data_IF_419391528343
#
_entry.id   IF_419391528343
#
_cell.length_a   1.000
_cell.length_b   1.000
_cell.length_c   1.000
_cell.angle_alpha   90.00
_cell.angle_beta   90.00
_cell.angle_gamma   90.00
#
_symmetry.space_group_name_H-M   'P 1'
#
loop_
_entity.id
_entity.type
_entity.pdbx_description
1 polymer ?
#
# COMPACT_ATOMS: atom_id res chain seq x y z
N UNK A 1 12.90 41.47 -5.49
CA UNK A 1 11.11 40.83 -4.63
C UNK A 1 10.79 39.92 -5.99
N UNK A 2 10.37 38.99 -5.36
CA UNK A 2 9.69 37.95 -6.66
C UNK A 2 8.37 38.72 -6.16
N UNK A 3 7.63 39.04 -7.03
CA UNK A 3 6.35 39.40 -7.01
C UNK A 3 5.47 37.82 -6.51
N UNK A 4 4.59 38.25 -5.49
CA UNK A 4 3.94 36.96 -5.24
C UNK A 4 2.62 37.03 -5.97
N UNK A 5 3.09 36.33 -6.88
CA UNK A 5 1.31 36.44 -8.00
C UNK A 5 0.50 35.11 -7.59
N UNK A 6 -0.77 35.62 -6.83
CA UNK A 6 -1.60 34.43 -6.98
C UNK A 6 -3.34 34.97 -7.67
N UNK A 7 -3.42 33.47 -8.43
CA UNK A 7 -4.52 33.47 -9.73
C UNK A 7 -5.18 32.03 -9.42
N UNK A 8 -6.54 32.44 -9.44
CA UNK A 8 -7.43 31.56 -9.62
C UNK A 8 -7.65 31.08 -11.48
N UNK A 9 -7.38 29.18 -11.14
CA UNK A 9 -7.92 28.85 -12.04
C UNK A 9 -8.70 27.93 -12.04
N UNK A 10 -9.46 28.22 -13.06
CA UNK A 10 -10.70 27.26 -13.49
C UNK A 10 -10.90 26.21 -13.81
N UNK A 11 -9.66 25.49 -13.84
CA UNK A 11 -9.38 24.14 -14.47
C UNK A 11 -8.02 23.13 -14.16
N UNK A 12 -7.95 22.24 -13.82
CA UNK A 12 -6.52 21.24 -14.27
C UNK A 12 -6.87 20.32 -15.18
N UNK A 13 -6.34 20.62 -16.04
CA UNK A 13 -6.14 19.61 -17.37
C UNK A 13 -5.41 18.01 -17.13
N UNK A 14 -5.62 16.68 -16.71
CA UNK A 14 -4.93 16.10 -16.33
C UNK A 14 -4.74 14.85 -18.01
N UNK A 15 -3.64 14.49 -18.11
CA UNK A 15 -3.51 14.13 -19.53
C UNK A 15 -2.53 12.76 -18.98
N UNK A 16 -3.10 11.48 -19.12
CA UNK A 16 -2.51 10.27 -19.14
C UNK A 16 -2.17 8.99 -20.57
N UNK A 17 -1.62 8.54 -20.09
CA UNK A 17 -0.99 7.93 -21.17
C UNK A 17 -1.91 6.48 -20.98
N UNK A 18 -1.51 5.80 -19.76
CA UNK A 18 -2.10 4.51 -19.16
C UNK A 18 -2.94 4.53 -18.46
N UNK A 19 -4.29 3.88 -18.71
CA UNK A 19 -5.73 4.43 -17.89
C UNK A 19 -5.46 2.62 -17.16
N UNK A 20 -5.16 1.69 -17.55
CA UNK A 20 -5.10 0.46 -17.03
C UNK A 20 -4.33 -0.39 -16.67
N UNK A 21 -3.16 0.33 -16.14
CA UNK A 21 -1.74 -0.48 -15.58
C UNK A 21 -2.12 -1.65 -14.08
N UNK A 22 -2.26 -2.47 -14.09
CA UNK A 22 -2.11 -2.88 -12.73
C UNK A 22 -0.83 -2.52 -11.73
N UNK A 23 -1.65 -1.66 -10.25
CA UNK A 23 -0.69 -1.21 -9.33
C UNK A 23 0.47 -2.77 -8.93
N UNK A 24 2.00 -2.46 -9.21
CA UNK A 24 2.98 -3.43 -8.65
C UNK A 24 4.54 -2.44 -8.48
N UNK A 25 5.33 -2.85 -8.47
CA UNK A 25 6.73 -2.44 -8.35
C UNK A 25 7.14 -2.26 -9.06
N UNK A 26 7.62 -1.00 -9.61
CA UNK A 26 8.61 -0.49 -10.76
C UNK A 26 7.38 -0.07 -11.92
N UNK A 27 5.91 0.59 -11.42
CA UNK A 27 4.96 1.31 -12.02
C UNK A 27 5.66 2.78 -12.14
N UNK A 28 5.58 3.51 -13.04
CA UNK A 28 6.03 4.98 -13.64
C UNK A 28 4.94 6.01 -12.73
N UNK A 29 5.54 6.43 -10.83
CA UNK A 29 4.97 7.21 -10.81
C UNK A 29 5.21 8.64 -11.31
N UNK A 30 6.31 9.26 -12.14
CA UNK A 30 6.59 10.24 -12.16
C UNK A 30 5.22 11.33 -13.19
N UNK A 31 5.62 12.52 -13.16
CA UNK A 31 3.96 13.46 -13.62
C UNK A 31 5.24 15.18 -13.93
N UNK A 32 4.72 15.44 -14.41
CA UNK A 32 5.14 17.16 -14.53
C UNK A 32 4.03 17.82 -14.46
N UNK A 33 3.85 18.63 -13.67
CA UNK A 33 2.56 19.91 -13.34
C UNK A 33 3.08 21.42 -13.61
N UNK A 34 2.59 22.18 -14.86
CA UNK A 34 2.38 23.15 -15.22
C UNK A 34 1.49 24.22 -14.60
N UNK A 35 1.87 25.53 -14.36
CA UNK A 35 1.13 26.42 -14.42
C UNK A 35 1.25 28.03 -14.31
N UNK A 36 0.71 28.39 -15.40
CA UNK A 36 -0.02 27.92 -16.29
C UNK A 36 0.07 27.01 -17.47
N UNK A 37 -0.67 26.71 -17.82
CA UNK A 37 -0.87 25.70 -19.11
C UNK A 37 0.07 26.33 -20.24
N UNK A 38 1.22 25.52 -20.56
CA UNK A 38 1.46 26.51 -21.97
C UNK A 38 0.49 26.69 -23.15
N UNK A 39 -0.29 26.25 -23.25
CA UNK A 39 -1.78 26.31 -24.18
C UNK A 39 -3.01 27.07 -24.03
N UNK A 40 -3.08 27.00 -22.73
CA UNK A 40 -4.07 27.80 -22.11
C UNK A 40 -3.37 28.81 -20.68
N UNK A 41 -3.44 29.95 -20.93
CA UNK A 41 -3.06 30.26 -20.15
C UNK A 41 -3.97 30.53 -18.22
N UNK A 42 -5.35 30.00 -18.64
CA UNK A 42 -6.10 30.04 -17.86
C UNK A 42 -6.34 28.59 -17.15
N UNK A 43 -5.89 27.59 -17.17
CA UNK A 43 -5.36 26.51 -16.96
C UNK A 43 -4.66 25.76 -16.30
N UNK A 44 -4.45 25.02 -15.61
CA UNK A 44 -3.15 24.08 -15.25
C UNK A 44 -2.47 23.13 -15.32
N UNK A 45 -1.79 22.12 -16.40
CA UNK A 45 -1.27 21.07 -16.86
C UNK A 45 -0.83 20.09 -16.23
N UNK A 46 -1.35 19.17 -16.02
CA UNK A 46 -0.61 17.85 -15.05
C UNK A 46 -0.58 16.76 -16.43
N UNK A 47 0.27 15.93 -16.64
CA UNK A 47 0.59 15.50 -17.75
C UNK A 47 1.79 14.52 -16.86
N UNK A 48 0.96 13.03 -17.07
CA UNK A 48 1.85 11.72 -16.35
C UNK A 48 1.97 10.55 -17.18
N UNK A 49 2.26 9.50 -17.15
CA UNK A 49 2.59 8.32 -17.88
C UNK A 49 1.21 7.56 -17.60
N UNK A 50 1.34 7.23 -16.04
CA UNK A 50 0.07 6.05 -15.66
C UNK A 50 -0.33 7.27 -14.55
N UNK A 51 -1.56 6.55 -14.49
CA UNK A 51 -2.72 7.29 -13.17
C UNK A 51 -1.96 7.52 -11.86
N UNK A 52 -0.66 6.63 -11.61
CA UNK A 52 -0.27 6.71 -10.18
C UNK A 52 0.32 8.18 -10.22
N UNK A 53 1.15 8.15 -11.16
CA UNK A 53 2.01 9.90 -11.20
C UNK A 53 1.05 10.41 -11.48
N UNK A 54 -0.32 10.63 -12.14
CA UNK A 54 -1.23 11.90 -11.85
C UNK A 54 -1.65 12.07 -10.16
N UNK A 55 -1.44 10.89 -9.40
CA UNK A 55 -2.37 10.74 -8.26
C UNK A 55 -1.10 11.71 -7.34
N UNK A 56 -0.22 11.21 -7.46
CA UNK A 56 1.32 12.19 -7.33
C UNK A 56 1.03 13.56 -7.53
N UNK A 57 1.16 14.52 -8.60
CA UNK A 57 0.84 15.43 -9.31
C UNK A 57 -0.32 15.84 -8.48
N UNK A 58 -1.74 15.36 -8.25
CA UNK A 58 -2.65 16.34 -8.06
C UNK A 58 -2.36 16.36 -6.25
N UNK A 59 -1.75 15.31 -5.44
CA UNK A 59 -1.64 15.46 -3.94
C UNK A 59 -0.80 16.58 -4.47
N UNK A 60 0.64 16.91 -5.00
CA UNK A 60 1.14 18.76 -5.18
C UNK A 60 1.05 19.36 -5.59
N UNK A 61 0.05 19.67 -6.42
CA UNK A 61 -1.46 20.67 -6.85
C UNK A 61 -2.10 20.98 -5.49
N UNK A 62 -2.46 19.69 -4.49
CA UNK A 62 -3.40 20.20 -3.49
C UNK A 62 -2.71 20.93 -2.50
N UNK A 63 -1.16 20.60 -2.18
CA UNK A 63 -0.10 21.26 -1.40
C UNK A 63 0.24 22.98 -1.71
N UNK A 64 -0.32 22.87 -3.49
CA UNK A 64 0.32 24.41 -3.41
C UNK A 64 -1.03 25.51 -3.40
N UNK A 65 -2.07 24.47 -3.82
CA UNK A 65 -3.22 25.54 -3.32
C UNK A 65 -3.46 25.73 -1.86
N UNK A 66 -3.72 27.08 -1.96
CA UNK A 66 -4.07 27.47 -0.44
C UNK A 66 -5.29 28.74 -0.82
N UNK A 67 -5.90 28.51 0.86
CA UNK A 67 -6.67 29.79 0.76
C UNK A 67 -6.76 30.69 1.59
N UNK A 68 -7.75 31.57 0.78
CA UNK A 68 -6.95 33.03 1.08
C UNK A 68 -8.44 33.59 2.35
N UNK A 69 -7.92 33.68 3.36
CA UNK A 69 -8.89 34.40 4.07
C UNK A 69 -9.96 35.83 3.89
N UNK A 70 -8.86 36.79 3.30
CA UNK A 70 -9.37 37.96 2.50
C UNK A 70 -10.41 38.00 1.45
N UNK A 71 -10.04 37.37 0.25
CA UNK A 71 -10.97 37.08 -0.70
C UNK A 71 -11.46 35.53 -0.05
N UNK A 72 -11.84 34.72 0.92
CA UNK A 72 -12.67 34.02 1.08
C UNK A 72 -12.44 33.10 -0.55
N UNK A 73 -11.05 32.72 -1.36
CA UNK A 73 -11.44 32.21 -2.44
C UNK A 73 -10.00 30.96 -2.18
N UNK A 74 -9.89 30.28 -2.90
CA UNK A 74 -8.89 29.21 -2.97
C UNK A 74 -7.85 29.50 -4.16
N UNK A 75 -6.39 29.67 -3.94
CA UNK A 75 -5.80 30.46 -4.62
C UNK A 75 -4.43 29.99 -4.97
N UNK A 76 -4.07 29.59 -6.32
CA UNK A 76 -2.73 28.63 -6.00
C UNK A 76 -1.44 29.88 -5.93
N UNK A 77 -0.68 29.39 -5.21
CA UNK A 77 0.66 30.02 -4.57
C UNK A 77 2.00 29.68 -6.01
N UNK A 78 2.77 30.71 -5.88
CA UNK A 78 4.33 30.54 -6.81
C UNK A 78 4.14 30.69 -8.07
N UNK A 79 2.86 31.16 -8.93
CA UNK A 79 3.09 30.75 -10.34
C UNK A 79 4.40 32.05 -10.76
N UNK A 80 4.73 31.67 -12.02
CA UNK A 80 4.54 30.45 -12.85
C UNK A 80 5.56 29.20 -12.16
N UNK A 81 4.94 28.03 -12.19
CA UNK A 81 5.32 26.74 -11.82
C UNK A 81 5.57 25.71 -13.07
N UNK A 82 6.88 25.30 -12.82
CA UNK A 82 7.22 24.16 -13.57
C UNK A 82 7.75 23.12 -13.04
N UNK A 83 7.18 21.99 -12.33
CA UNK A 83 7.66 20.97 -11.57
C UNK A 83 7.64 19.82 -12.11
N UNK A 84 8.68 19.38 -12.29
CA UNK A 84 9.13 17.57 -12.68
C UNK A 84 9.42 16.86 -11.70
N UNK A 85 8.79 15.49 -11.28
CA UNK A 85 8.87 15.02 -10.23
C UNK A 85 8.78 13.08 -10.15
N UNK A 86 9.50 12.62 -9.66
CA UNK A 86 9.49 11.29 -9.71
C UNK A 86 10.30 10.74 -8.48
N UNK A 87 9.65 9.55 -8.05
CA UNK A 87 10.07 8.68 -6.86
C UNK A 87 11.93 8.12 -7.09
N UNK A 88 12.25 8.92 -6.09
CA UNK A 88 13.56 8.65 -6.12
C UNK A 88 14.06 6.36 -5.83
N UNK A 89 13.08 5.96 -5.13
CA UNK A 89 13.13 4.45 -5.23
C UNK A 89 11.41 4.30 -5.10
N UNK A 90 11.19 2.87 -5.44
CA UNK A 90 9.89 2.47 -5.65
C UNK A 90 9.15 1.90 -4.93
N UNK A 91 10.11 1.29 -3.72
CA UNK A 91 9.71 0.63 -2.43
C UNK A 91 9.68 2.04 -0.84
N UNK A 92 8.33 2.21 -0.80
CA UNK A 92 7.97 3.79 -0.02
C UNK A 92 7.13 3.20 0.93
N UNK A 93 7.22 2.44 2.05
CA UNK A 93 6.78 1.34 2.93
C UNK A 93 6.23 1.85 4.27
N UNK A 94 5.21 1.88 4.75
CA UNK A 94 4.53 2.22 6.05
C UNK A 94 4.45 0.43 6.75
N UNK A 95 5.11 -0.09 8.00
CA UNK A 95 4.14 -1.25 9.02
C UNK A 95 3.10 -0.71 9.87
N UNK A 96 2.24 -0.70 9.60
CA UNK A 96 1.01 -1.32 10.81
C UNK A 96 1.08 -3.00 11.56
N UNK A 97 1.24 -2.93 12.28
CA UNK A 97 0.99 -3.66 13.20
C UNK A 97 -0.45 -4.28 14.00
N UNK A 98 -1.16 -4.75 13.64
CA UNK A 98 -3.09 -5.47 13.92
C UNK A 98 -2.98 -6.66 15.12
N UNK A 99 -1.82 -7.20 15.10
CA UNK A 99 -1.94 -8.12 16.09
C UNK A 99 -1.60 -7.99 17.29
N UNK A 100 -0.69 -6.93 17.74
CA UNK A 100 -0.30 -6.78 18.92
C UNK A 100 -1.58 -5.99 19.53
N UNK A 101 -2.36 -4.81 19.31
CA UNK A 101 -3.08 -4.65 19.23
C UNK A 101 -4.17 -4.47 17.59
N UNK A 102 -5.85 -4.61 18.22
CA UNK A 102 -6.85 -4.62 16.96
C UNK A 102 -6.84 -3.23 16.55
N UNK A 103 -6.98 -2.96 15.56
CA UNK A 103 -7.23 -1.83 14.51
C UNK A 103 -8.22 -1.33 14.37
N UNK A 104 -9.04 -0.67 14.25
CA UNK A 104 -10.29 -0.83 13.61
C UNK A 104 -10.12 -0.36 11.96
N UNK A 105 -10.53 -0.54 11.29
CA UNK A 105 -10.61 -0.22 9.88
C UNK A 105 -10.79 1.23 9.24
N UNK A 106 -11.26 1.83 10.27
CA UNK A 106 -11.18 3.42 9.85
C UNK A 106 -9.69 3.69 10.05
N UNK A 107 -9.28 3.80 11.06
CA UNK A 107 -7.99 3.84 11.57
C UNK A 107 -6.91 3.43 10.55
N UNK A 108 -6.73 2.04 9.63
CA UNK A 108 -6.30 1.41 8.31
C UNK A 108 -6.44 2.37 7.91
N UNK A 109 -7.41 2.93 6.90
CA UNK A 109 -8.20 3.91 5.74
C UNK A 109 -7.79 4.99 6.07
N UNK A 110 -7.59 5.50 7.12
CA UNK A 110 -7.11 6.88 7.72
C UNK A 110 -5.55 6.97 7.30
N UNK A 111 -4.64 6.10 8.03
CA UNK A 111 -3.47 5.60 7.54
C UNK A 111 -3.02 5.65 6.31
N UNK A 112 -3.96 5.46 5.56
CA UNK A 112 -3.99 4.80 3.99
C UNK A 112 -4.09 6.30 3.32
N UNK A 113 -4.36 6.81 3.61
CA UNK A 113 -4.92 8.04 3.36
C UNK A 113 -3.75 9.25 3.52
N UNK A 114 -3.21 9.04 4.73
CA UNK A 114 -2.03 9.90 5.31
C UNK A 114 -0.94 9.63 4.43
N UNK A 115 -0.98 8.33 3.91
CA UNK A 115 0.47 7.77 3.09
C UNK A 115 0.35 8.34 1.84
N UNK A 116 -1.11 8.48 1.07
CA UNK A 116 -0.70 9.32 0.03
C UNK A 116 -0.49 10.63 -0.20
N UNK A 117 -0.75 11.40 1.29
CA UNK A 117 -0.46 12.80 0.99
C UNK A 117 1.28 12.89 1.47
N UNK A 118 1.80 11.74 2.07
CA UNK A 118 3.07 11.49 2.06
C UNK A 118 3.90 10.92 0.73
N UNK A 119 3.05 10.27 -0.22
CA UNK A 119 3.39 9.48 -1.75
C UNK A 119 3.94 8.41 -1.68
N UNK A 120 3.69 7.79 -0.04
CA UNK A 120 4.12 6.30 0.11
C UNK A 120 3.21 5.29 -0.77
N UNK A 121 3.56 4.11 -1.38
CA UNK A 121 2.92 3.66 -1.86
C UNK A 121 2.82 1.93 -1.25
N UNK A 122 3.27 1.59 -0.48
CA UNK A 122 2.99 0.27 0.23
C UNK A 122 2.71 0.59 1.53
N UNK A 123 1.80 -0.35 1.94
CA UNK A 123 1.36 -0.96 3.20
C UNK A 123 1.97 -2.30 3.46
N UNK A 124 2.91 -2.00 4.55
CA UNK A 124 2.93 -3.60 4.80
C UNK A 124 2.30 -3.76 6.59
N UNK A 125 1.31 -4.47 6.02
CA UNK A 125 0.33 -4.70 6.99
C UNK A 125 0.92 -6.33 7.60
N UNK A 126 1.43 -6.00 8.61
CA UNK A 126 1.67 -7.11 9.94
C UNK A 126 0.61 -7.44 10.51
N UNK A 127 -0.53 -8.18 9.56
CA UNK A 127 -1.60 -8.84 10.50
C UNK A 127 -1.76 -9.42 11.73
N UNK A 128 -0.99 -10.79 11.65
CA UNK A 128 -0.70 -11.76 12.75
C UNK A 128 0.53 -11.53 13.61
N UNK A 129 0.19 -12.07 14.84
CA UNK A 129 1.23 -11.92 15.66
C UNK A 129 1.15 -13.38 16.43
N UNK A 130 2.43 -13.25 17.71
CA UNK A 130 2.09 -14.26 18.73
C UNK A 130 0.71 -14.42 19.92
N UNK A 131 0.36 -12.71 19.73
CA UNK A 131 -0.96 -12.25 20.58
C UNK A 131 -2.32 -12.44 19.74
N UNK A 132 -1.92 -12.17 18.66
CA UNK A 132 -3.48 -12.37 18.46
C UNK A 132 -3.64 -12.78 16.76
N UNK A 133 -4.86 -13.70 16.38
CA UNK A 133 -4.80 -13.94 14.85
C UNK A 133 -6.20 -13.50 14.64
N UNK A 134 -6.37 -11.82 13.96
CA UNK A 134 -7.26 -11.27 13.56
C UNK A 134 -7.97 -11.77 12.10
N UNK A 135 -7.67 -12.36 11.27
CA UNK A 135 -7.90 -12.42 10.11
C UNK A 135 -8.61 -13.92 9.72
N UNK A 136 -9.52 -13.91 8.77
CA UNK A 136 -10.12 -14.56 8.76
C UNK A 136 -9.51 -15.45 7.55
N UNK A 137 -9.16 -16.51 7.54
CA UNK A 137 -8.90 -17.95 6.56
C UNK A 137 -9.92 -18.68 6.46
N UNK A 138 -10.75 -18.71 5.19
CA UNK A 138 -11.93 -19.80 4.62
C UNK A 138 -11.35 -20.98 5.05
N UNK A 139 -9.91 -21.65 4.36
CA UNK A 139 -9.80 -22.88 4.38
C UNK A 139 -9.55 -23.40 5.74
N UNK A 140 -8.94 -22.68 6.86
CA UNK A 140 -8.48 -22.40 8.10
C UNK A 140 -9.25 -22.06 9.28
N UNK A 141 -10.86 -22.18 9.11
CA UNK A 141 -11.64 -21.16 9.31
C UNK A 141 -11.46 -21.13 11.52
N UNK A 142 -10.60 -22.18 12.17
CA UNK A 142 -10.26 -22.17 13.20
C UNK A 142 -8.92 -21.37 14.05
N UNK A 143 -7.99 -20.58 12.45
CA UNK A 143 -7.53 -19.66 12.96
C UNK A 143 -7.68 -18.09 14.12
N UNK A 144 -8.50 -17.76 13.50
CA UNK A 144 -9.02 -16.43 13.98
C UNK A 144 -9.87 -16.50 15.46
N UNK A 145 -9.98 -18.00 16.05
CA UNK A 145 -10.06 -18.33 17.57
C UNK A 145 -9.01 -17.55 18.24
N UNK A 146 -8.05 -17.25 17.78
CA UNK A 146 -6.46 -16.38 18.09
C UNK A 146 -7.24 -14.92 18.43
N UNK A 147 -8.14 -14.37 17.84
CA UNK A 147 -8.52 -13.30 17.90
C UNK A 147 -8.80 -12.85 18.84
N UNK A 148 -8.34 -11.64 20.13
CA UNK A 148 -8.79 -11.05 20.95
C UNK A 148 -10.24 -11.29 21.59
N UNK A 149 -11.32 -10.86 20.57
CA UNK A 149 -12.64 -10.64 20.92
C UNK A 149 -13.32 -11.54 19.52
N UNK A 150 -14.38 -12.10 19.13
CA UNK A 150 -15.25 -11.65 17.95
C UNK A 150 -15.66 -10.55 16.97
N UNK A 151 -15.67 -9.22 17.85
CA UNK A 151 -15.79 -7.59 17.31
C UNK A 151 -14.07 -7.54 16.54
N UNK A 152 -12.86 -8.20 17.16
CA UNK A 152 -11.75 -7.34 16.86
C UNK A 152 -11.09 -8.53 15.22
N UNK A 153 -11.81 -8.75 14.26
CA UNK A 153 -11.79 -9.76 13.44
C UNK A 153 -11.68 -8.76 12.28
N UNK A 154 -11.03 -9.12 10.93
CA UNK A 154 -11.20 -8.79 9.77
C UNK A 154 -12.05 -10.16 8.89
N UNK A 155 -13.11 -9.59 8.41
CA UNK A 155 -13.29 -10.56 7.49
C UNK A 155 -12.31 -10.44 6.06
N UNK A 156 -12.69 -11.44 5.42
CA UNK A 156 -11.98 -11.42 3.94
C UNK A 156 -12.54 -10.60 3.33
N UNK A 157 -14.24 -10.01 3.09
CA UNK A 157 -14.92 -8.77 2.73
C UNK A 157 -13.81 -7.30 3.54
N UNK A 158 -13.28 -7.06 4.80
CA UNK A 158 -12.65 -6.39 4.98
C UNK A 158 -11.71 -6.41 4.13
N UNK A 159 -10.63 -6.88 4.67
CA UNK A 159 -9.77 -7.67 3.82
C UNK A 159 -9.65 -6.86 2.01
N UNK A 160 -10.27 -7.40 1.44
CA UNK A 160 -10.90 -6.94 0.09
C UNK A 160 -10.86 -5.36 0.06
N UNK A 161 -12.00 -4.92 0.50
CA UNK A 161 -12.04 -3.18 0.91
C UNK A 161 -11.30 -2.33 0.90
N UNK A 162 -9.82 -3.10 1.84
CA UNK A 162 -8.84 -2.56 2.19
C UNK A 162 -7.88 -1.90 0.61
N UNK A 163 -8.16 -3.29 0.26
CA UNK A 163 -7.33 -3.14 -1.04
C UNK A 163 -7.84 -2.92 -2.38
N UNK A 164 -9.13 -2.88 -2.51
CA UNK A 164 -10.05 -2.37 -3.76
C UNK A 164 -10.15 -0.81 -3.54
N UNK A 165 -9.79 -0.36 -2.29
CA UNK A 165 -10.07 1.59 -1.98
C UNK A 165 -12.05 1.54 -1.55
N UNK A 166 -12.38 0.46 -1.19
CA UNK A 166 -13.95 0.37 -0.50
C UNK A 166 -13.49 1.51 0.53
N UNK A 167 -15.02 2.21 0.45
CA UNK A 167 -15.37 3.18 1.31
C UNK A 167 -13.88 4.75 1.74
N UNK A 168 -12.98 4.85 0.38
CA UNK A 168 -12.37 5.62 0.36
C UNK A 168 -13.24 7.02 0.08
N UNK A 169 -12.95 8.08 0.21
CA UNK A 169 -13.82 9.09 -1.07
C UNK A 169 -13.80 8.82 -2.24
N UNK A 170 -14.76 8.93 -3.05
CA UNK A 170 -14.40 8.97 -4.50
C UNK A 170 -13.30 10.28 -5.31
N UNK A 171 -12.16 9.62 -5.60
CA UNK A 171 -11.33 10.57 -6.08
C UNK A 171 -11.54 10.77 -7.77
N UNK A 172 -12.67 12.03 -8.16
CA UNK A 172 -13.62 12.14 -8.95
C UNK A 172 -12.84 12.61 -10.19
N UNK A 173 -13.29 12.85 -11.30
CA UNK A 173 -14.38 11.78 -11.60
C UNK A 173 -14.06 10.95 -12.71
N UNK A 174 -14.54 9.75 -12.81
CA UNK A 174 -16.69 8.85 -12.71
C UNK A 174 -16.66 7.53 -12.44
N UNK A 175 -17.87 7.66 -12.52
CA UNK A 175 -18.59 6.19 -12.49
C UNK A 175 -18.53 5.14 -13.66
N UNK A 176 -17.76 5.61 -14.99
CA UNK A 176 -16.86 4.64 -15.90
C UNK A 176 -15.77 4.66 -15.85
N UNK A 177 -14.89 4.77 -14.59
CA UNK A 177 -13.61 4.34 -14.53
C UNK A 177 -14.13 3.29 -13.32
N UNK A 178 -14.42 2.11 -14.20
CA UNK A 178 -14.85 0.46 -13.56
C UNK A 178 -13.94 0.07 -13.63
N UNK A 179 -12.67 -0.35 -12.86
CA UNK A 179 -11.86 -1.61 -12.56
C UNK A 179 -12.00 -2.32 -11.02
N UNK A 180 -13.10 -2.35 -10.59
CA UNK A 180 -12.62 -3.85 -10.23
C UNK A 180 -12.21 -4.93 -9.75
N UNK A 181 -11.18 -4.95 -10.23
CA UNK A 181 -10.71 -6.36 -10.43
C UNK A 181 -11.34 -7.67 -9.66
N UNK A 182 -11.70 -8.56 -10.74
CA UNK A 182 -12.97 -9.81 -10.65
C UNK A 182 -11.64 -10.47 -9.38
N UNK A 183 -12.24 -11.05 -8.60
CA UNK A 183 -12.09 -11.61 -7.13
C UNK A 183 -12.69 -13.42 -7.20
N UNK A 184 -11.67 -14.62 -7.68
CA UNK A 184 -11.83 -15.71 -6.53
C UNK A 184 -10.56 -15.89 -6.02
N UNK A 185 -10.81 -16.34 -5.01
CA UNK A 185 -9.73 -17.09 -4.15
C UNK A 185 -8.48 -16.28 -2.79
N UNK A 186 -8.04 -16.46 -2.17
CA UNK A 186 -7.11 -15.82 -1.36
C UNK A 186 -6.08 -14.95 -1.67
N UNK A 187 -5.33 -15.65 -3.04
CA UNK A 187 -4.19 -15.30 -3.20
C UNK A 187 -4.36 -14.09 -4.32
N UNK A 188 -5.90 -13.67 -4.42
CA UNK A 188 -6.71 -12.53 -5.39
C UNK A 188 -6.31 -11.89 -4.37
N UNK A 189 -6.77 -11.49 -3.13
CA UNK A 189 -7.57 -11.02 -2.06
C UNK A 189 -6.47 -10.05 -1.89
N UNK A 190 -4.96 -10.43 -1.82
CA UNK A 190 -3.54 -9.83 -2.12
C UNK A 190 -2.68 -9.58 -3.43
N UNK A 191 -3.57 -8.64 -4.62
CA UNK A 191 -3.37 -8.76 -6.17
C UNK A 191 -1.50 -8.68 -6.30
N UNK A 192 -0.24 -9.06 -4.88
CA UNK A 192 0.13 -7.89 -4.85
C UNK A 192 1.33 -9.26 -5.47
N UNK A 193 2.74 -8.93 -5.78
CA UNK A 193 3.56 -10.23 -6.31
C UNK A 193 4.46 -10.37 -4.78
N UNK A 194 4.58 -9.23 -3.63
CA UNK A 194 5.01 -9.76 -2.75
C UNK A 194 4.73 -10.42 -1.43
N UNK A 195 4.99 -11.40 -0.53
CA UNK A 195 4.23 -11.75 0.11
C UNK A 195 5.77 -11.79 1.17
N UNK A 196 5.89 -10.66 2.66
CA UNK A 196 6.77 -11.04 3.78
C UNK A 196 6.41 -12.35 4.00
N UNK A 197 7.23 -13.27 4.80
CA UNK A 197 7.57 -14.20 5.21
C UNK A 197 7.56 -14.42 6.66
N UNK A 198 8.22 -13.22 7.36
CA UNK A 198 8.81 -12.66 8.86
C UNK A 198 9.77 -13.65 8.79
N UNK A 199 10.29 -14.20 9.44
CA UNK A 199 11.58 -14.99 9.74
C UNK A 199 12.42 -14.39 10.95
N UNK A 200 12.23 -13.18 11.77
CA UNK A 200 12.90 -12.44 12.85
C UNK A 200 12.74 -13.25 14.17
N UNK A 201 13.83 -12.94 14.83
CA UNK A 201 13.66 -13.51 16.61
C UNK A 201 13.44 -14.90 16.90
N UNK A 202 13.60 -15.78 16.03
CA UNK A 202 13.40 -16.75 15.90
C UNK A 202 14.30 -17.57 16.61
N UNK A 203 13.75 -18.08 18.61
CA UNK A 203 14.12 -18.54 19.74
C UNK A 203 13.46 -20.22 19.41
N UNK A 204 15.31 -21.05 19.13
CA UNK A 204 15.47 -22.52 18.64
C UNK A 204 15.19 -22.91 19.84
N UNK A 205 15.12 -22.76 21.03
CA UNK A 205 15.24 -23.69 22.31
C UNK A 205 14.23 -24.18 22.27
N UNK A 206 12.80 -24.16 22.10
CA UNK A 206 11.49 -25.15 21.85
C UNK A 206 11.59 -26.25 20.75
N UNK A 207 12.71 -26.64 19.95
CA UNK A 207 12.68 -27.66 18.75
C UNK A 207 13.37 -28.36 19.59
N UNK A 208 14.71 -27.87 20.54
CA UNK A 208 14.72 -29.37 21.38
C UNK A 208 14.22 -29.84 22.22
N UNK A 209 13.25 -29.26 23.28
CA UNK A 209 12.64 -29.82 23.81
C UNK A 209 11.45 -30.59 23.26
N UNK A 210 11.10 -30.05 21.59
CA UNK A 210 9.76 -30.59 21.09
C UNK A 210 10.20 -32.29 20.55
N UNK A 211 9.50 -33.22 21.26
CA UNK A 211 9.94 -34.38 20.89
C UNK A 211 10.03 -35.12 19.35
N UNK A 212 8.85 -34.44 18.49
CA UNK A 212 9.00 -34.80 16.84
C UNK A 212 9.83 -34.12 16.22
N UNK A 213 10.19 -32.47 16.79
CA UNK A 213 10.83 -31.88 16.42
C UNK A 213 12.59 -32.36 16.67
N UNK A 214 12.69 -32.90 17.60
CA UNK A 214 14.54 -32.89 18.19
C UNK A 214 14.83 -34.50 17.35
N UNK A 215 13.74 -35.11 17.07
CA UNK A 215 13.68 -36.25 16.43
C UNK A 215 14.21 -36.33 14.80
N UNK A 216 13.16 -35.39 14.35
CA UNK A 216 13.54 -35.10 13.12
C UNK A 216 14.93 -34.00 12.74
N UNK A 217 15.16 -33.46 14.00
CA UNK A 217 16.78 -32.64 13.65
C UNK A 217 18.02 -33.88 13.32
N UNK A 218 17.73 -34.92 14.16
CA UNK A 218 18.50 -36.34 14.74
C UNK A 218 18.51 -37.31 13.65
N UNK A 219 17.42 -37.31 12.48
CA UNK A 219 17.08 -37.90 12.13
C UNK A 219 18.04 -37.36 10.49
N UNK A 220 17.69 -35.98 10.22
CA UNK A 220 18.48 -35.67 9.02
C UNK A 220 20.08 -35.09 9.72
N UNK A 221 20.58 -35.33 10.56
CA UNK A 221 21.93 -34.69 11.28
C UNK A 221 22.04 -32.91 11.17
N UNK A 222 20.57 -32.33 11.48
CA UNK A 222 20.83 -30.91 11.56
C UNK A 222 20.78 -30.79 12.89
N UNK A 223 21.25 -29.44 12.78
CA UNK A 223 21.51 -28.31 14.14
C UNK A 223 20.64 -27.77 13.83
N UNK A 224 20.18 -27.16 15.49
CA UNK A 224 18.53 -26.23 15.24
C UNK A 224 18.62 -25.11 13.92
N UNK A 225 19.31 -24.50 14.27
CA UNK A 225 19.76 -23.90 13.12
C UNK A 225 19.83 -23.96 11.80
N UNK A 226 19.96 -25.05 11.14
CA UNK A 226 20.14 -25.96 10.07
C UNK A 226 18.77 -26.22 9.57
N UNK A 227 18.24 -26.63 10.71
CA UNK A 227 16.17 -27.35 10.41
C UNK A 227 15.94 -25.70 10.39
N UNK A 228 16.20 -24.49 11.12
CA UNK A 228 15.48 -23.45 10.55
C UNK A 228 15.93 -22.87 9.47
N UNK A 229 16.99 -22.81 8.78
CA UNK A 229 17.27 -22.11 7.39
C UNK A 229 16.86 -23.55 6.39
N UNK A 230 16.56 -24.63 6.73
CA UNK A 230 15.76 -25.66 6.08
C UNK A 230 14.22 -25.12 5.80
N UNK A 231 13.97 -24.36 6.90
CA UNK A 231 12.11 -24.15 7.01
C UNK A 231 12.26 -23.07 6.21
N UNK A 232 12.87 -21.83 6.13
CA UNK A 232 12.60 -20.93 5.60
C UNK A 232 12.96 -20.53 4.17
N UNK A 233 13.96 -21.61 3.61
CA UNK A 233 14.16 -22.09 2.30
C UNK A 233 12.84 -22.84 1.31
N UNK A 234 12.43 -23.75 2.43
CA UNK A 234 11.39 -24.50 2.00
C UNK A 234 10.13 -23.34 2.20
N UNK A 235 9.81 -22.73 3.20
CA UNK A 235 8.58 -21.38 3.15
C UNK A 235 8.72 -20.93 1.88
N UNK A 236 9.72 -20.36 1.65
CA UNK A 236 10.58 -19.81 0.30
C UNK A 236 10.15 -20.54 -1.14
N UNK A 237 10.66 -21.42 -1.12
CA UNK A 237 10.08 -22.07 -2.36
C UNK A 237 8.74 -22.56 -2.82
N UNK A 238 7.98 -22.62 -1.39
CA UNK A 238 6.46 -22.72 -1.47
C UNK A 238 5.94 -21.00 -2.24
N UNK A 239 6.19 -20.45 -1.54
CA UNK A 239 5.77 -18.87 -1.99
C UNK A 239 6.18 -18.87 -3.58
N UNK A 240 7.32 -18.96 -3.73
CA UNK A 240 7.66 -18.93 -5.46
C UNK A 240 6.76 -20.41 -6.64
N UNK A 241 6.52 -20.97 -5.93
CA UNK A 241 5.58 -21.59 -6.99
C UNK A 241 4.47 -21.34 -7.08
N UNK A 242 3.70 -20.70 -6.55
CA UNK A 242 2.72 -19.70 -6.28
C UNK A 242 3.00 -18.40 -7.02
N UNK A 243 3.81 -18.36 -7.56
CA UNK A 243 3.97 -16.82 -8.48
C UNK A 243 4.35 -15.49 -7.32
N UNK A 244 4.80 -15.52 -5.92
CA UNK A 244 4.95 -14.81 -5.22
C UNK A 244 6.38 -14.96 -4.86
N UNK A 245 6.92 -13.33 -4.42
CA UNK A 245 8.07 -12.98 -4.52
C UNK A 245 8.27 -12.65 -3.02
N UNK A 246 8.87 -13.84 -2.07
CA UNK A 246 8.75 -13.79 -0.57
C UNK A 246 9.78 -12.97 -0.15
N UNK A 247 9.44 -11.98 1.10
CA UNK A 247 10.06 -11.12 1.72
C UNK A 247 10.55 -11.57 2.56
N UNK A 248 11.81 -11.36 3.67
CA UNK A 248 12.03 -11.90 4.74
C UNK A 248 12.73 -10.93 5.27
N UNK A 249 12.57 -10.52 6.98
CA UNK A 249 13.69 -10.14 7.82
C UNK A 249 14.87 -10.09 7.62
#
# INVERSE_FOLDING_TARGET
MATRTSTIFPAIVTQTQSYTMILQIGVDESYRLQIPDPDDATAALLTAETVYGALHGLETFSQICAFNFTTKMTEVRYIPVDIVDRPRFEYRGLLIDTSRHYEPLKIVRSVIDSMAYAKLNVLHWHIVDTQSFPLEIPSFPKLWNGAYTGAERYTLEDAKGIVEGVGYPELWPSGNCTQPLDVSNFAKTFPFKFMHLGGDEVDTTCWKKTRHIARWLAHNNFTAKQGYEYFVLRAQKIALKYGLTPVNW
#
